data_IF_696225426129
#
_entry.id   IF_696225426129
#
_cell.length_a   1.000
_cell.length_b   1.000
_cell.length_c   1.000
_cell.angle_alpha   90.00
_cell.angle_beta   90.00
_cell.angle_gamma   90.00
#
_symmetry.space_group_name_H-M   'P 1'
#
loop_
_entity.id
_entity.type
_entity.pdbx_description
1 polymer ?
#
# COMPACT_ATOMS: atom_id res chain seq x y z
N UNK A 1 -13.75 9.52 37.03
CA UNK A 1 -12.77 9.69 36.14
C UNK A 1 -13.15 9.91 35.25
N UNK A 2 -12.40 11.30 34.96
CA UNK A 2 -12.56 12.52 33.60
C UNK A 2 -12.02 11.06 32.43
N UNK A 3 -12.73 10.92 31.26
CA UNK A 3 -12.22 10.58 30.00
C UNK A 3 -11.12 11.50 29.38
N UNK A 4 -9.91 10.98 29.20
CA UNK A 4 -9.26 11.60 28.28
C UNK A 4 -9.02 11.23 27.21
N UNK A 5 -9.21 12.16 26.21
CA UNK A 5 -8.77 11.79 24.77
C UNK A 5 -7.56 10.84 24.49
N UNK A 6 -7.79 10.06 24.16
CA UNK A 6 -6.32 9.43 23.42
C UNK A 6 -5.14 10.17 22.61
N UNK A 7 -3.80 10.16 22.87
CA UNK A 7 -2.97 11.17 21.79
C UNK A 7 -2.42 10.13 20.58
N UNK A 8 -2.38 10.76 19.72
CA UNK A 8 -1.75 9.66 18.28
C UNK A 8 -0.22 9.08 19.06
N UNK A 9 0.26 8.24 18.87
CA UNK A 9 1.42 7.29 19.31
C UNK A 9 2.73 7.39 18.82
N UNK A 10 2.63 8.10 17.63
CA UNK A 10 3.47 8.36 16.87
C UNK A 10 4.88 9.46 17.09
N UNK A 11 6.05 9.65 17.55
CA UNK A 11 6.83 10.89 17.74
C UNK A 11 6.88 11.72 16.48
N UNK A 12 7.07 12.87 16.46
CA UNK A 12 7.27 13.66 15.02
C UNK A 12 6.64 13.33 13.84
N UNK A 13 5.19 12.66 13.77
CA UNK A 13 4.64 12.38 12.61
C UNK A 13 3.23 12.50 12.91
N UNK A 14 2.48 13.60 12.30
CA UNK A 14 0.56 13.45 12.10
C UNK A 14 0.48 12.22 11.44
N UNK A 15 -1.12 12.02 12.30
CA UNK A 15 -1.91 11.14 11.30
C UNK A 15 -1.70 11.44 9.80
N UNK A 16 -2.18 12.15 10.04
CA UNK A 16 -1.71 12.54 7.94
C UNK A 16 -0.86 12.47 7.50
N UNK A 17 0.42 12.71 7.77
CA UNK A 17 1.40 12.46 7.23
C UNK A 17 2.10 11.05 7.01
N UNK A 18 1.47 10.05 7.78
CA UNK A 18 1.41 8.70 7.97
C UNK A 18 0.65 8.09 6.54
N UNK A 19 -0.80 8.91 6.65
CA UNK A 19 -1.85 8.21 5.92
C UNK A 19 -1.36 8.63 4.41
N UNK A 20 -0.56 9.86 4.54
CA UNK A 20 -0.07 10.62 2.99
C UNK A 20 1.01 8.93 2.44
N UNK A 21 2.26 9.01 3.46
CA UNK A 21 2.92 8.61 3.12
C UNK A 21 2.27 6.88 2.46
N UNK A 22 1.65 6.23 3.77
CA UNK A 22 0.89 5.10 3.43
C UNK A 22 0.56 4.48 2.28
N UNK A 23 -0.47 5.79 1.48
CA UNK A 23 -0.96 5.83 0.25
C UNK A 23 -0.02 5.54 -0.93
N UNK A 24 1.00 7.19 -0.89
CA UNK A 24 2.41 6.36 -1.78
C UNK A 24 3.00 5.39 -1.82
N UNK A 25 3.27 5.19 -0.65
CA UNK A 25 4.12 3.81 -0.80
C UNK A 25 3.39 2.47 -1.36
N UNK A 26 2.29 2.65 -1.05
CA UNK A 26 1.11 1.76 -1.61
C UNK A 26 1.17 1.27 -2.98
N UNK A 27 0.53 2.25 -3.88
CA UNK A 27 0.64 3.17 -4.94
C UNK A 27 1.89 2.41 -5.38
N UNK A 28 3.02 2.87 -5.26
CA UNK A 28 4.07 3.04 -5.92
C UNK A 28 4.84 1.42 -5.41
N UNK A 29 4.33 0.61 -4.54
CA UNK A 29 4.35 -0.90 -4.38
C UNK A 29 3.87 -1.45 -5.90
N UNK A 30 2.25 -1.39 -5.58
CA UNK A 30 1.39 -1.47 -6.10
C UNK A 30 1.63 -1.63 -7.91
N UNK A 31 2.70 -0.33 -8.54
CA UNK A 31 2.89 -0.07 -9.78
C UNK A 31 4.26 -1.18 -9.89
N UNK A 32 5.23 -0.93 -9.09
CA UNK A 32 6.05 -2.16 -8.85
C UNK A 32 5.67 -3.17 -9.64
N UNK A 33 4.69 -3.92 -8.95
CA UNK A 33 4.40 -5.48 -8.88
C UNK A 33 3.65 -5.43 -10.14
N UNK A 34 3.23 -4.44 -11.27
CA UNK A 34 2.44 -4.88 -12.50
C UNK A 34 3.81 -4.39 -13.21
N UNK A 35 4.87 -3.76 -12.91
CA UNK A 35 6.02 -3.61 -14.08
C UNK A 35 6.67 -5.19 -14.04
N UNK A 36 7.14 -5.53 -12.41
CA UNK A 36 7.46 -7.28 -12.52
C UNK A 36 7.02 -8.43 -13.08
N UNK A 37 5.65 -8.17 -13.29
CA UNK A 37 4.68 -9.45 -13.72
C UNK A 37 4.72 -9.04 -15.26
N UNK A 38 4.67 -7.85 -15.80
CA UNK A 38 4.77 -7.52 -17.14
C UNK A 38 6.60 -8.46 -17.52
N UNK A 39 7.22 -8.19 -16.83
CA UNK A 39 8.61 -8.82 -17.22
C UNK A 39 8.73 -10.47 -17.23
N UNK A 40 7.71 -10.88 -16.16
CA UNK A 40 7.92 -12.22 -15.89
C UNK A 40 7.20 -12.97 -17.06
N UNK A 41 6.06 -12.55 -17.77
CA UNK A 41 4.77 -12.48 -18.58
C UNK A 41 6.42 -12.77 -20.06
N UNK A 42 7.06 -11.61 -19.86
CA UNK A 42 7.77 -11.36 -21.42
C UNK A 42 8.60 -12.97 -21.52
N UNK A 43 9.10 -13.23 -20.11
CA UNK A 43 9.74 -14.71 -19.91
C UNK A 43 9.26 -15.73 -20.35
N UNK A 44 7.46 -15.42 -20.13
CA UNK A 44 7.06 -17.18 -20.74
C UNK A 44 7.31 -17.87 -22.03
N UNK A 45 7.26 -16.88 -23.03
CA UNK A 45 7.43 -18.03 -24.10
C UNK A 45 9.12 -17.74 -24.99
N UNK A 46 9.78 -17.64 -23.85
CA UNK A 46 11.02 -17.64 -23.85
C UNK A 46 11.91 -19.05 -23.32
N UNK A 47 11.06 -19.54 -22.29
CA UNK A 47 11.60 -20.79 -21.48
C UNK A 47 11.10 -22.05 -22.21
N UNK A 48 12.29 -22.95 -22.43
CA UNK A 48 11.81 -24.04 -23.10
C UNK A 48 11.95 -25.29 -21.95
N UNK A 49 12.94 -25.18 -20.61
CA UNK A 49 13.02 -25.78 -19.74
C UNK A 49 11.27 -25.80 -18.59
N UNK A 50 11.39 -27.10 -18.53
CA UNK A 50 9.96 -27.24 -17.44
C UNK A 50 10.38 -26.71 -15.87
N UNK A 51 11.25 -27.26 -15.75
CA UNK A 51 11.54 -26.91 -14.21
C UNK A 51 11.86 -24.94 -14.44
N UNK A 52 12.38 -24.71 -14.74
CA UNK A 52 12.53 -23.80 -15.39
C UNK A 52 11.01 -22.53 -15.59
N UNK A 53 9.88 -23.16 -16.16
CA UNK A 53 8.65 -23.02 -16.39
C UNK A 53 8.20 -23.07 -15.14
N UNK A 54 8.12 -23.86 -14.15
CA UNK A 54 7.81 -24.16 -13.34
C UNK A 54 8.05 -23.06 -11.98
N UNK A 55 8.78 -22.81 -12.05
CA UNK A 55 9.20 -21.92 -11.15
C UNK A 55 8.57 -20.14 -12.08
N UNK A 56 9.09 -20.08 -13.03
CA UNK A 56 8.52 -19.03 -13.45
C UNK A 56 6.69 -18.80 -12.85
N UNK A 57 6.43 -19.69 -13.21
CA UNK A 57 4.48 -19.85 -12.70
C UNK A 57 4.67 -19.25 -11.19
N UNK A 58 5.67 -19.83 -10.17
CA UNK A 58 5.63 -20.03 -8.66
C UNK A 58 5.71 -18.61 -9.11
N UNK A 59 6.69 -17.57 -9.20
CA UNK A 59 7.06 -15.78 -9.50
C UNK A 59 5.92 -15.07 -9.48
N UNK A 60 5.25 -15.97 -11.12
CA UNK A 60 4.10 -15.26 -11.42
C UNK A 60 2.91 -15.35 -10.32
N UNK A 61 2.75 -16.40 -9.57
CA UNK A 61 1.76 -16.32 -8.57
C UNK A 61 1.65 -15.31 -7.56
N UNK A 62 2.89 -15.57 -6.61
CA UNK A 62 3.78 -14.61 -5.89
C UNK A 62 3.28 -13.17 -6.40
N UNK A 63 3.80 -12.99 -7.32
CA UNK A 63 3.87 -11.53 -8.13
C UNK A 63 2.47 -11.34 -7.69
N UNK A 64 1.73 -11.68 -8.28
CA UNK A 64 0.18 -11.85 -8.58
C UNK A 64 -0.51 -11.82 -7.17
N UNK A 65 0.20 -12.54 -6.27
CA UNK A 65 -0.84 -12.38 -4.89
C UNK A 65 -0.63 -10.41 -4.24
N UNK A 66 1.30 -10.74 -4.77
CA UNK A 66 1.41 -9.32 -3.77
C UNK A 66 0.94 -7.87 -4.45
N UNK A 67 0.55 -7.92 -5.88
CA UNK A 67 0.11 -7.19 -6.17
C UNK A 67 -1.37 -6.88 -5.58
N UNK A 68 -2.05 -7.82 -5.57
CA UNK A 68 -4.01 -7.62 -5.06
C UNK A 68 -3.75 -7.19 -3.56
N UNK A 69 -2.41 -7.54 -2.77
CA UNK A 69 -2.82 -7.09 -1.40
C UNK A 69 -2.02 -5.81 -1.85
N UNK A 70 -1.17 -5.21 -2.58
CA UNK A 70 -0.86 -3.64 -2.49
C UNK A 70 -1.79 -2.65 -3.17
N UNK A 71 -3.02 -3.59 -4.01
CA UNK A 71 -4.09 -3.37 -4.55
C UNK A 71 -4.84 -2.55 -3.41
N UNK A 72 -5.21 -3.61 -2.63
CA UNK A 72 -6.17 -3.51 -1.45
C UNK A 72 -5.40 -2.17 -0.07
N UNK A 73 -4.33 -2.51 -0.01
CA UNK A 73 -3.84 -1.33 0.53
C UNK A 73 -3.57 0.08 0.05
N UNK A 74 -3.62 0.20 -1.01
CA UNK A 74 -3.22 1.33 -1.93
C UNK A 74 -5.09 2.34 -1.73
N UNK A 75 -6.20 1.11 -2.14
CA UNK A 75 -6.83 1.87 -1.39
C UNK A 75 -7.42 1.74 -0.40
N UNK A 76 -6.97 1.35 0.40
CA UNK A 76 -7.34 1.93 2.48
C UNK A 76 -6.41 2.80 2.34
N UNK A 77 -5.62 3.30 1.94
CA UNK A 77 -4.97 4.05 2.55
C UNK A 77 -4.91 5.89 1.78
N UNK A 78 -5.82 5.38 0.40
CA UNK A 78 -6.79 6.52 -0.29
C UNK A 78 -7.75 6.79 0.59
N UNK A 79 -8.87 6.20 1.13
CA UNK A 79 -9.83 6.00 1.88
C UNK A 79 -9.51 7.06 3.20
N UNK A 80 -8.54 6.55 3.91
CA UNK A 80 -7.98 7.14 5.34
C UNK A 80 -7.29 8.55 4.65
N UNK A 81 -6.56 8.43 3.82
CA UNK A 81 -6.26 9.73 3.47
C UNK A 81 -7.20 10.87 3.29
N UNK A 82 -8.15 10.59 2.18
CA UNK A 82 -9.41 11.47 2.10
C UNK A 82 -10.10 11.56 3.27
N UNK A 83 -10.25 11.02 4.55
CA UNK A 83 -11.24 11.08 5.54
C UNK A 83 -9.79 12.50 6.46
N UNK A 84 -8.76 11.58 6.58
CA UNK A 84 -7.72 12.00 7.21
C UNK A 84 -8.05 14.14 6.83
N UNK A 85 -7.80 13.97 5.47
CA UNK A 85 -7.94 15.83 5.26
C UNK A 85 -8.95 16.10 5.04
N UNK A 86 -10.30 15.77 5.47
CA UNK A 86 -11.82 16.49 6.05
C UNK A 86 -11.58 17.16 7.05
N UNK A 87 -12.25 18.36 7.00
CA UNK A 87 -12.54 19.40 7.93
C UNK A 87 -12.52 19.20 9.19
N UNK A 88 -13.19 18.01 9.60
CA UNK A 88 -13.88 17.36 10.77
C UNK A 88 -12.69 16.64 11.47
N UNK A 89 -11.95 16.06 10.45
CA UNK A 89 -10.92 15.21 11.15
C UNK A 89 -9.67 15.90 11.50
N UNK A 90 -9.56 17.02 10.30
CA UNK A 90 -8.39 18.36 10.59
C UNK A 90 -8.47 18.81 11.98
N UNK A 91 -9.66 19.20 12.14
CA UNK A 91 -9.99 19.56 14.05
C UNK A 91 -9.72 18.18 15.35
N UNK A 92 -10.01 17.25 14.26
CA UNK A 92 -9.47 16.19 15.61
C UNK A 92 -8.27 15.80 15.82
N UNK A 93 -7.31 16.12 14.86
CA UNK A 93 -6.01 15.64 14.68
C UNK A 93 -5.19 16.74 14.71
N UNK A 94 -5.57 18.12 14.67
CA UNK A 94 -4.84 19.39 14.94
C UNK A 94 -5.78 20.79 15.54
N UNK A 95 -5.79 19.98 16.45
CA UNK A 95 -6.92 20.96 17.47
C UNK A 95 -6.80 22.25 17.77
N UNK A 96 -6.63 23.39 16.59
CA UNK A 96 -7.17 24.81 16.93
C UNK A 96 -6.95 25.06 18.44
N UNK A 97 -5.94 25.91 19.00
CA UNK A 97 -6.16 26.27 20.42
C UNK A 97 -7.12 27.25 20.15
#
# INVERSE_FOLDING_TARGET
MEAKKPAFGLKDCSPIEVASAMHSFSRDMQSYYKMVHGQLIDQLDEITDESELSKLKTDLQDVNQKMEYFHVLNNAASIVATLAHSPVMLEEFCPTK
#
